data_IF_312901261218
#
_entry.id   IF_312901261218
#
_cell.length_a   1.000
_cell.length_b   1.000
_cell.length_c   1.000
_cell.angle_alpha   90.00
_cell.angle_beta   90.00
_cell.angle_gamma   90.00
#
_symmetry.space_group_name_H-M   'P 1'
#
loop_
_entity.id
_entity.type
_entity.pdbx_description
1 polymer ?
#
# COMPACT_ATOMS: atom_id res chain seq x y z
N UNK A 1 3.95 -0.09 -14.41
CA UNK A 1 3.09 -0.82 -15.71
C UNK A 1 3.20 0.01 -17.19
N UNK A 2 3.26 -0.99 -17.93
CA UNK A 2 3.52 -0.32 -19.34
C UNK A 2 2.49 -0.24 -20.39
N UNK A 3 1.68 1.20 -20.63
CA UNK A 3 0.64 0.61 -21.47
C UNK A 3 0.75 0.12 -22.73
N UNK A 4 0.12 -1.00 -22.88
CA UNK A 4 -0.82 -1.84 -23.95
C UNK A 4 -0.59 -1.16 -25.08
N UNK A 5 -0.44 0.38 -25.43
CA UNK A 5 -0.99 1.38 -26.48
C UNK A 5 0.58 1.58 -26.69
N UNK A 6 1.45 1.58 -26.02
CA UNK A 6 2.92 2.43 -26.47
C UNK A 6 3.62 2.22 -27.34
N UNK A 7 3.90 3.03 -28.29
CA UNK A 7 4.84 2.82 -29.25
C UNK A 7 6.27 2.29 -29.43
N UNK A 8 6.82 1.97 -27.46
CA UNK A 8 8.33 1.50 -27.61
C UNK A 8 8.10 0.91 -26.35
N UNK A 9 7.42 -0.19 -26.32
CA UNK A 9 7.01 -1.42 -25.30
C UNK A 9 8.60 -2.05 -24.63
N UNK A 10 9.44 -2.30 -25.38
CA UNK A 10 10.82 -2.69 -25.34
C UNK A 10 11.60 -2.08 -24.43
N UNK A 11 11.35 -0.57 -25.02
CA UNK A 11 12.85 0.56 -24.09
C UNK A 11 11.77 0.76 -22.87
N UNK A 12 10.45 0.79 -23.12
CA UNK A 12 9.50 1.15 -21.56
C UNK A 12 9.83 -0.20 -20.43
N UNK A 13 9.90 -1.62 -20.78
CA UNK A 13 10.35 -2.03 -19.89
C UNK A 13 11.38 -2.65 -19.53
N UNK A 14 12.85 -2.14 -20.63
CA UNK A 14 14.04 -2.15 -20.16
C UNK A 14 14.00 -1.02 -18.96
N UNK A 15 13.66 0.23 -19.38
CA UNK A 15 13.56 1.66 -17.86
C UNK A 15 13.03 1.01 -16.59
N UNK A 16 11.76 0.51 -17.05
CA UNK A 16 11.21 -0.43 -16.17
C UNK A 16 12.31 -1.13 -15.06
N UNK A 17 12.80 -2.01 -15.61
CA UNK A 17 13.48 -3.14 -14.98
C UNK A 17 15.01 -2.18 -14.23
N UNK A 18 15.07 -1.52 -15.00
CA UNK A 18 16.29 -0.91 -15.04
C UNK A 18 16.05 0.31 -13.38
N UNK A 19 14.81 1.05 -13.59
CA UNK A 19 14.40 1.86 -12.53
C UNK A 19 14.10 0.96 -10.94
N UNK A 20 13.51 0.23 -11.40
CA UNK A 20 13.01 -0.56 -10.32
C UNK A 20 14.56 -2.09 -9.55
N UNK A 21 15.44 -1.89 -10.73
CA UNK A 21 16.03 -2.88 -9.52
C UNK A 21 16.85 -2.50 -8.38
N UNK A 22 16.95 -3.64 -7.18
CA UNK A 22 17.11 -3.24 -6.06
C UNK A 22 18.21 -2.14 -5.52
N UNK A 23 19.43 -1.42 -6.50
CA UNK A 23 20.29 -0.71 -6.49
C UNK A 23 20.32 0.95 -6.59
N UNK A 24 18.73 0.86 -7.73
CA UNK A 24 18.09 2.05 -7.74
C UNK A 24 17.63 2.52 -6.99
N UNK A 25 16.32 1.45 -6.71
CA UNK A 25 15.87 1.59 -5.53
C UNK A 25 15.82 2.10 -4.45
N UNK A 26 17.55 1.47 -3.87
CA UNK A 26 17.88 2.16 -2.35
C UNK A 26 18.48 3.14 -2.48
N UNK A 27 18.72 4.04 -3.57
CA UNK A 27 19.45 5.04 -3.86
C UNK A 27 18.13 5.91 -3.60
N UNK A 28 16.71 5.59 -4.48
CA UNK A 28 16.38 6.58 -3.95
C UNK A 28 15.55 6.24 -3.01
N UNK A 29 15.48 5.44 -2.13
CA UNK A 29 15.08 5.60 -0.72
C UNK A 29 16.20 6.43 0.32
N UNK A 30 17.65 6.73 -0.21
CA UNK A 30 18.59 7.73 0.58
C UNK A 30 17.95 8.98 0.42
N UNK A 31 17.07 9.22 -0.88
CA UNK A 31 16.53 10.70 -1.20
C UNK A 31 16.01 11.07 -1.07
N UNK A 32 14.82 9.73 -0.94
CA UNK A 32 12.89 10.32 -0.36
C UNK A 32 12.80 9.48 0.67
N UNK A 33 11.81 9.25 1.79
CA UNK A 33 11.60 8.62 2.90
C UNK A 33 10.64 7.22 2.57
N UNK A 34 10.76 6.98 1.49
CA UNK A 34 9.88 5.76 0.73
C UNK A 34 10.89 4.04 1.30
N UNK A 35 10.12 3.05 1.14
CA UNK A 35 10.48 1.83 1.34
C UNK A 35 10.44 1.20 -0.26
N UNK A 36 11.44 0.72 -0.32
CA UNK A 36 11.98 -0.43 -1.61
C UNK A 36 10.51 -1.51 -1.43
N UNK A 37 10.68 -2.09 -2.90
CA UNK A 37 9.97 -3.51 -2.93
C UNK A 37 10.62 -4.23 -3.14
N UNK A 38 12.04 -4.57 -2.99
CA UNK A 38 12.98 -5.53 -3.67
C UNK A 38 13.51 -5.93 -2.14
N UNK A 39 13.78 -7.27 -2.03
CA UNK A 39 14.53 -7.90 -0.50
C UNK A 39 15.86 -7.95 -0.34
N UNK A 40 16.61 -7.19 -1.62
CA UNK A 40 18.09 -6.96 -1.14
C UNK A 40 18.14 -5.19 -0.70
N UNK A 41 17.30 -4.82 -1.14
CA UNK A 41 16.99 -3.00 -0.60
C UNK A 41 17.14 -3.11 0.73
N UNK A 42 15.34 -3.53 0.95
CA UNK A 42 14.93 -3.41 2.59
C UNK A 42 15.96 -4.17 3.46
N UNK A 43 16.59 -5.53 3.09
CA UNK A 43 17.75 -5.87 3.86
C UNK A 43 18.84 -5.09 4.45
N UNK A 44 19.31 -4.20 3.65
CA UNK A 44 20.39 -3.19 3.44
C UNK A 44 20.78 -2.67 5.21
N UNK A 45 22.21 -1.92 4.78
CA UNK A 45 22.30 -1.37 6.34
C UNK A 45 21.70 0.01 6.12
N UNK A 46 20.95 0.30 5.57
CA UNK A 46 20.46 1.74 5.35
C UNK A 46 18.65 1.45 6.16
N UNK A 47 17.96 0.47 6.22
CA UNK A 47 16.92 -0.23 6.80
C UNK A 47 17.29 -0.43 8.48
N UNK A 48 18.74 -0.88 8.88
CA UNK A 48 18.50 -1.15 9.86
C UNK A 48 18.62 -0.27 11.39
N UNK A 49 18.69 -0.91 12.37
CA UNK A 49 18.86 0.51 13.37
C UNK A 49 19.91 0.76 13.99
N UNK A 50 20.51 1.74 13.97
CA UNK A 50 21.82 2.43 14.35
C UNK A 50 21.76 2.93 15.96
N UNK A 51 22.85 3.15 16.61
CA UNK A 51 22.97 3.11 17.71
C UNK A 51 23.33 4.82 17.64
N UNK A 52 22.70 5.57 18.94
CA UNK A 52 22.17 6.93 18.45
C UNK A 52 21.94 7.45 17.03
N UNK A 53 20.67 6.70 16.61
CA UNK A 53 19.99 7.11 15.39
C UNK A 53 18.85 8.19 15.46
N UNK A 54 18.83 9.35 14.57
CA UNK A 54 18.20 9.83 14.76
C UNK A 54 16.28 9.78 14.58
N UNK A 55 15.28 10.98 14.72
CA UNK A 55 14.65 10.22 14.44
C UNK A 55 14.07 10.01 13.38
N UNK A 56 14.18 10.86 11.93
CA UNK A 56 14.16 9.58 10.93
C UNK A 56 14.65 8.28 10.54
N UNK A 57 16.13 7.60 11.13
CA UNK A 57 16.55 6.83 11.19
C UNK A 57 15.87 5.63 12.03
N UNK A 58 15.37 6.10 12.78
CA UNK A 58 14.65 5.34 13.74
C UNK A 58 13.09 4.97 12.93
N UNK A 59 12.51 6.06 12.55
CA UNK A 59 11.45 5.59 12.04
C UNK A 59 11.52 4.75 10.75
N UNK A 60 12.55 5.07 9.32
CA UNK A 60 12.98 4.23 8.70
C UNK A 60 13.10 2.93 9.08
N UNK A 61 13.94 2.28 10.09
CA UNK A 61 14.05 1.39 10.47
C UNK A 61 12.68 0.62 11.02
N UNK A 62 12.00 1.25 11.54
CA UNK A 62 10.56 1.07 12.17
C UNK A 62 9.70 0.41 10.98
N UNK A 63 9.36 1.26 10.31
CA UNK A 63 8.54 0.85 8.76
C UNK A 63 9.17 -0.22 8.10
N UNK A 64 10.76 -0.35 8.03
CA UNK A 64 11.06 -1.29 7.14
C UNK A 64 10.48 -2.35 8.06
N UNK A 65 11.03 -2.92 9.69
CA UNK A 65 10.43 -4.20 10.71
C UNK A 65 9.09 -4.10 10.13
N UNK A 66 8.12 -2.84 9.90
CA UNK A 66 6.97 -3.46 9.55
C UNK A 66 6.60 -4.43 8.47
N UNK A 67 7.08 -4.15 7.60
CA UNK A 67 6.85 -4.69 6.13
C UNK A 67 6.29 -6.46 5.83
N UNK A 68 7.20 -7.05 7.01
CA UNK A 68 7.15 -8.41 7.58
C UNK A 68 5.99 -8.87 7.94
N UNK A 69 4.84 -7.75 8.03
CA UNK A 69 3.74 -8.34 8.24
C UNK A 69 2.75 -7.40 7.89
N UNK A 70 3.19 -6.96 6.37
CA UNK A 70 2.13 -6.30 5.52
C UNK A 70 1.61 -7.72 5.11
N UNK A 71 0.05 -7.57 4.97
CA UNK A 71 -0.44 -7.65 4.29
C UNK A 71 -1.10 -7.34 3.22
N UNK A 72 -1.36 -7.81 1.99
CA UNK A 72 -2.78 -7.52 0.64
C UNK A 72 -3.98 -8.31 1.26
N UNK A 73 -4.42 -8.13 2.30
CA UNK A 73 -5.78 -8.60 2.55
C UNK A 73 -6.81 -9.20 1.75
N UNK A 74 -6.84 -7.92 1.45
CA UNK A 74 -8.04 -8.03 -0.27
C UNK A 74 -7.40 -8.15 -1.36
N UNK A 75 -7.61 -8.92 -2.32
CA UNK A 75 -7.56 -9.11 -3.54
C UNK A 75 -8.28 -8.09 -4.49
N UNK A 76 -7.71 -7.55 -5.50
CA UNK A 76 -8.70 -6.35 -6.23
C UNK A 76 -9.99 -7.71 -6.83
N UNK A 77 -11.00 -6.70 -6.45
CA UNK A 77 -12.52 -6.66 -6.30
C UNK A 77 -13.22 -6.14 -7.44
N UNK A 78 -13.89 -6.59 -8.27
CA UNK A 78 -15.14 -5.60 -9.08
C UNK A 78 -15.55 -4.82 -8.16
N UNK A 79 -15.85 -3.64 -8.71
CA UNK A 79 -16.77 -2.38 -7.49
C UNK A 79 -15.98 -2.05 -6.18
N UNK A 80 -14.33 -2.59 -5.75
CA UNK A 80 -13.85 -2.24 -4.86
C UNK A 80 -13.71 -0.73 -4.35
N UNK A 81 -13.87 0.17 -5.90
CA UNK A 81 -14.20 1.47 -5.07
C UNK A 81 -15.44 1.73 -4.31
N UNK A 82 -16.56 1.15 -4.62
CA UNK A 82 -17.72 1.70 -3.74
C UNK A 82 -17.51 0.46 -2.88
N UNK A 83 -17.21 -0.45 -2.48
CA UNK A 83 -16.65 -1.31 -1.20
C UNK A 83 -15.85 -0.45 -0.46
N UNK A 84 -14.68 0.38 -0.78
CA UNK A 84 -14.04 1.54 0.25
C UNK A 84 -15.16 2.50 0.51
N UNK A 85 -15.89 2.83 -0.37
CA UNK A 85 -16.68 4.28 0.14
C UNK A 85 -17.32 3.59 0.90
N UNK A 86 -18.33 2.53 1.21
CA UNK A 86 -18.82 1.90 2.07
C UNK A 86 -18.38 1.86 3.44
N UNK A 87 -17.04 1.33 3.33
CA UNK A 87 -16.46 1.05 4.68
C UNK A 87 -16.12 2.57 5.03
N UNK A 88 -15.65 3.48 4.08
CA UNK A 88 -15.50 4.65 5.17
C UNK A 88 -16.22 5.54 5.22
N UNK A 89 -17.20 5.72 4.67
CA UNK A 89 -19.15 5.98 5.61
C UNK A 89 -19.41 5.68 6.46
N UNK A 90 -19.25 4.05 6.44
CA UNK A 90 -19.76 3.65 8.14
C UNK A 90 -18.77 4.09 8.92
N UNK A 91 -17.40 3.90 8.79
CA UNK A 91 -15.91 4.18 9.68
C UNK A 91 -17.01 5.69 10.42
N UNK A 92 -17.09 6.99 9.46
CA UNK A 92 -16.92 8.12 9.54
C UNK A 92 -18.76 8.23 10.63
N UNK A 93 -19.41 7.39 10.39
CA UNK A 93 -20.67 7.14 11.12
C UNK A 93 -20.66 7.09 12.66
N UNK A 94 -19.86 6.28 12.76
CA UNK A 94 -19.10 5.40 13.93
C UNK A 94 -18.44 6.48 14.74
N UNK A 95 -16.90 7.19 14.60
CA UNK A 95 -16.29 8.51 14.76
C UNK A 95 -17.11 9.48 15.36
N UNK A 96 -18.32 9.65 14.39
CA UNK A 96 -19.30 10.78 14.69
C UNK A 96 -20.08 10.54 15.89
N UNK A 97 -20.60 9.28 16.46
CA UNK A 97 -21.19 9.10 17.27
C UNK A 97 -22.60 8.70 16.59
N UNK A 98 -22.88 8.85 15.15
CA UNK A 98 -24.06 8.77 14.86
C UNK A 98 -24.75 7.07 14.79
N UNK A 99 -23.88 6.35 14.86
CA UNK A 99 -23.97 4.72 14.67
C UNK A 99 -23.10 4.03 15.46
N UNK A 100 -23.55 2.62 16.19
CA UNK A 100 -22.95 1.74 16.76
C UNK A 100 -21.97 1.44 16.20
N UNK A 101 -21.00 0.31 16.84
CA UNK A 101 -20.12 -0.09 15.60
C UNK A 101 -20.67 -1.59 15.15
N UNK A 102 -21.44 -2.31 15.31
CA UNK A 102 -21.95 -3.12 14.96
C UNK A 102 -22.73 -3.26 13.92
N UNK A 103 -24.14 -1.69 14.36
CA UNK A 103 -25.05 -1.97 13.85
C UNK A 103 -24.31 -0.84 12.17
N UNK A 104 -23.04 -0.22 12.36
CA UNK A 104 -22.26 0.12 11.12
C UNK A 104 -21.71 -0.81 10.27
N UNK A 105 -21.33 -1.77 10.68
CA UNK A 105 -20.80 -3.27 9.93
C UNK A 105 -21.87 -4.07 9.20
N UNK A 106 -22.63 -4.44 10.06
CA UNK A 106 -24.03 -4.70 9.32
C UNK A 106 -25.20 -3.61 8.37
N UNK A 107 -24.53 -2.58 8.20
CA UNK A 107 -25.55 -1.67 7.11
C UNK A 107 -24.09 -1.71 6.01
N UNK A 108 -22.79 -1.62 6.66
CA UNK A 108 -21.89 -1.93 5.42
C UNK A 108 -21.73 -3.14 4.31
N UNK A 109 -22.11 -4.66 5.46
CA UNK A 109 -22.27 -5.59 4.54
C UNK A 109 -23.79 -6.18 4.09
N UNK A 110 -25.08 -5.22 4.23
CA UNK A 110 -25.74 -5.09 3.64
C UNK A 110 -25.98 -4.53 2.27
N UNK A 111 -25.28 -2.99 2.04
CA UNK A 111 -25.14 -2.22 1.19
C UNK A 111 -24.17 -3.11 0.10
N UNK A 112 -23.00 -3.51 0.59
CA UNK A 112 -22.11 -4.72 0.11
C UNK A 112 -23.14 -5.44 -1.06
N UNK A 113 -23.76 -6.23 -0.27
CA UNK A 113 -24.38 -7.61 -0.60
C UNK A 113 -25.59 -6.94 -1.98
N UNK A 114 -25.98 -5.81 -1.85
CA UNK A 114 -26.86 -5.53 -3.26
C UNK A 114 -25.75 -5.00 -3.87
N UNK A 115 -24.50 -4.67 -3.75
CA UNK A 115 -23.74 -3.92 -5.47
C UNK A 115 -23.05 -5.87 -5.84
N UNK A 116 -22.88 -6.76 -4.86
CA UNK A 116 -23.07 -8.10 -5.25
C UNK A 116 -23.97 -8.54 -6.08
N UNK A 117 -25.16 -8.02 -6.03
CA UNK A 117 -26.27 -8.98 -6.46
C UNK A 117 -26.58 -8.33 -8.25
N UNK A 118 -26.06 -7.01 -8.28
CA UNK A 118 -25.90 -6.49 -9.21
C UNK A 118 -25.56 -6.78 -10.50
N UNK A 119 -24.33 -7.80 -10.27
CA UNK A 119 -23.20 -8.30 -11.55
C UNK A 119 -23.91 -9.71 -11.52
#
# INVERSE_FOLDING_TARGET
>A
VVPIKSKHPKEAIDFALFLTNSQNQLEFCKLAPILPSTLDAINSDFFREKPNADLMDKARAISAKQLNRAMAPVPPLANQKDLFQIVDYMTQQVLLGHKKPKAAIDQAVNEWNKILSEN
#
